data_IF_765802574758
#
_entry.id   IF_765802574758
#
_cell.length_a   1.000
_cell.length_b   1.000
_cell.length_c   1.000
_cell.angle_alpha   90.00
_cell.angle_beta   90.00
_cell.angle_gamma   90.00
#
_symmetry.space_group_name_H-M   'P 1'
#
loop_
_entity.id
_entity.type
_entity.pdbx_description
1 polymer ?
#
# COMPACT_ATOMS: atom_id res chain seq x y z
N UNK A 1 3.94 1.93 3.77
CA UNK A 1 4.06 0.69 3.76
C UNK A 1 2.59 0.38 4.56
N UNK A 2 1.52 -0.15 4.12
CA UNK A 2 0.67 -0.50 5.25
C UNK A 2 1.25 -2.17 5.21
N UNK A 3 1.60 -2.33 6.35
CA UNK A 3 1.98 -4.19 6.52
C UNK A 3 0.73 -4.90 8.05
N UNK A 4 0.71 -5.80 7.19
CA UNK A 4 -0.81 -6.84 8.31
C UNK A 4 -0.83 -6.58 9.83
N UNK A 5 0.83 -6.20 9.73
CA UNK A 5 0.94 -5.77 11.74
C UNK A 5 0.53 -4.28 12.32
N UNK A 6 0.97 -3.27 10.90
CA UNK A 6 0.44 -2.02 11.02
C UNK A 6 -1.11 -1.86 11.21
N UNK A 7 -1.39 -2.86 10.07
CA UNK A 7 -3.28 -2.82 10.09
C UNK A 7 -3.74 -3.26 11.32
N UNK A 8 -2.94 -4.20 12.10
CA UNK A 8 -3.41 -4.56 13.31
C UNK A 8 -3.47 -3.29 14.57
N UNK A 9 -2.05 -2.56 14.54
CA UNK A 9 -1.74 -1.39 14.87
C UNK A 9 -2.88 -0.62 15.22
N UNK A 10 -3.12 0.21 13.48
CA UNK A 10 -4.54 1.13 13.48
C UNK A 10 -5.27 0.90 13.67
N UNK A 11 -6.11 -0.41 13.62
CA UNK A 11 -7.10 -0.94 14.51
C UNK A 11 -7.21 -0.92 15.37
N UNK A 12 -6.42 -1.77 16.35
CA UNK A 12 -6.72 -1.34 17.57
C UNK A 12 -6.40 0.10 18.47
N UNK A 13 -5.48 0.95 17.37
CA UNK A 13 -5.50 2.50 17.52
C UNK A 13 -7.08 3.32 17.22
N UNK A 14 -7.77 2.84 16.05
CA UNK A 14 -8.74 3.57 15.92
C UNK A 14 -10.31 3.19 17.43
N UNK A 15 -9.62 2.00 17.76
CA UNK A 15 -10.44 1.33 19.00
C UNK A 15 -10.53 2.02 20.14
N UNK A 16 -9.17 3.21 20.11
CA UNK A 16 -8.93 3.37 21.14
C UNK A 16 -8.73 2.75 22.38
N UNK A 17 -8.29 1.39 21.99
CA UNK A 17 -7.45 0.32 22.95
C UNK A 17 -5.56 0.79 23.09
N UNK A 18 -5.09 0.17 24.25
CA UNK A 18 -3.94 0.27 24.45
C UNK A 18 -3.16 -1.01 24.21
N UNK A 19 -1.79 -0.67 24.14
CA UNK A 19 -1.52 -2.64 23.79
C UNK A 19 -1.78 -3.57 24.84
N UNK A 20 -1.67 -3.14 26.16
CA UNK A 20 -2.50 -3.71 27.64
C UNK A 20 -3.59 -4.53 26.87
N UNK A 21 -4.48 -3.73 26.88
CA UNK A 21 -5.78 -3.94 26.75
C UNK A 21 -5.84 -4.74 25.34
N UNK A 22 -5.03 -4.64 24.32
CA UNK A 22 -5.28 -5.94 23.12
C UNK A 22 -4.78 -6.85 23.51
N UNK A 23 -3.92 -7.16 24.52
CA UNK A 23 -3.30 -8.25 24.75
C UNK A 23 -3.63 -8.92 25.86
N UNK A 24 -4.90 -8.57 26.82
CA UNK A 24 -5.54 -8.93 27.55
C UNK A 24 -6.80 -9.79 27.12
N UNK A 25 -7.35 -8.74 25.98
CA UNK A 25 -8.13 -9.55 24.62
C UNK A 25 -7.72 -10.54 24.06
N UNK A 26 -6.33 -10.45 23.78
CA UNK A 26 -5.60 -12.16 23.29
C UNK A 26 -5.04 -12.84 23.91
N UNK A 27 -5.00 -12.88 25.37
CA UNK A 27 -4.90 -13.72 26.49
C UNK A 27 -3.37 -13.79 25.99
N UNK A 28 -2.42 -13.33 26.11
CA UNK A 28 -1.06 -12.74 26.19
C UNK A 28 -0.59 -11.88 26.92
N UNK A 29 0.88 -11.71 26.96
CA UNK A 29 1.94 -10.93 27.48
C UNK A 29 1.66 -9.90 26.69
N UNK A 30 1.87 -8.39 27.26
CA UNK A 30 1.99 -7.11 26.34
C UNK A 30 3.20 -6.87 25.80
N UNK A 31 4.22 -7.10 26.34
CA UNK A 31 5.47 -7.88 25.03
C UNK A 31 5.18 -8.64 23.96
N UNK A 32 4.81 -9.33 24.04
CA UNK A 32 4.63 -10.67 23.16
C UNK A 32 3.43 -9.85 21.97
N UNK A 33 2.68 -9.06 22.67
CA UNK A 33 1.89 -8.42 21.71
C UNK A 33 2.51 -6.99 20.57
N UNK A 34 3.16 -6.43 21.24
CA UNK A 34 3.76 -5.32 20.77
C UNK A 34 5.08 -6.06 19.87
N UNK A 35 5.69 -7.01 19.40
CA UNK A 35 6.16 -7.98 18.79
C UNK A 35 5.35 -7.88 17.53
N UNK A 36 4.08 -8.40 17.74
CA UNK A 36 3.41 -8.38 16.67
C UNK A 36 2.94 -7.39 15.88
N UNK A 37 3.04 -6.04 16.58
CA UNK A 37 2.99 -4.84 16.09
C UNK A 37 4.13 -4.61 15.29
N UNK A 38 5.37 -4.79 15.76
CA UNK A 38 6.03 -4.49 15.05
C UNK A 38 7.08 -5.53 13.88
N UNK A 39 6.32 -6.45 13.85
CA UNK A 39 6.33 -7.40 12.82
C UNK A 39 7.86 -8.54 13.25
N UNK A 40 8.05 -8.51 14.33
CA UNK A 40 9.18 -9.39 14.81
C UNK A 40 8.82 -10.74 15.49
N UNK A 41 7.41 -10.71 15.18
CA UNK A 41 6.45 -12.24 15.58
C UNK A 41 5.97 -12.94 14.44
N UNK A 42 6.28 -14.24 13.87
CA UNK A 42 5.22 -14.87 13.13
C UNK A 42 3.85 -14.81 13.70
N UNK A 43 3.00 -14.44 12.82
CA UNK A 43 1.34 -14.58 12.58
C UNK A 43 1.04 -15.77 12.20
N UNK A 44 0.45 -16.73 13.40
CA UNK A 44 -0.28 -17.87 12.84
C UNK A 44 -1.45 -17.72 12.32
N UNK A 45 -2.84 -18.59 11.40
CA UNK A 45 -3.72 -18.41 11.13
C UNK A 45 -4.45 -17.89 12.25
N UNK A 46 -4.59 -19.52 13.82
CA UNK A 46 -5.17 -19.32 14.83
C UNK A 46 -5.44 -17.71 15.67
N UNK A 47 -3.91 -17.10 15.58
CA UNK A 47 -4.00 -15.59 15.94
C UNK A 47 -4.63 -14.84 15.13
N UNK A 48 -4.80 -14.73 13.71
CA UNK A 48 -5.45 -14.13 13.13
C UNK A 48 -6.86 -14.28 13.08
N UNK A 49 -7.24 -15.73 13.06
CA UNK A 49 -8.53 -15.84 13.86
C UNK A 49 -8.99 -15.05 15.07
N UNK A 50 -8.26 -14.87 16.03
CA UNK A 50 -8.24 -14.45 17.12
C UNK A 50 -8.53 -13.04 17.38
N UNK A 51 -7.91 -12.25 16.37
CA UNK A 51 -7.82 -10.79 16.49
C UNK A 51 -9.23 -10.49 15.40
N UNK A 52 -9.21 -11.20 14.38
CA UNK A 52 -10.35 -10.79 13.52
C UNK A 52 -11.77 -11.01 14.07
N UNK A 53 -11.49 -11.96 15.47
CA UNK A 53 -12.93 -12.08 16.18
C UNK A 53 -12.69 -11.00 17.05
N UNK A 54 -11.70 -10.32 17.93
CA UNK A 54 -11.60 -9.06 18.71
C UNK A 54 -12.22 -7.85 17.71
N UNK A 55 -12.03 -8.37 16.67
CA UNK A 55 -12.31 -6.71 15.98
C UNK A 55 -13.10 -6.66 15.10
N UNK A 56 -14.24 -7.88 15.45
CA UNK A 56 -15.37 -8.56 14.57
C UNK A 56 -15.61 -8.31 13.62
N UNK A 57 -14.56 -8.63 12.62
CA UNK A 57 -14.50 -9.18 11.28
C UNK A 57 -13.83 -10.26 10.51
N UNK A 58 -14.48 -10.77 9.39
CA UNK A 58 -13.46 -11.93 8.95
C UNK A 58 -12.50 -11.70 8.92
N UNK A 59 -11.33 -12.96 8.81
CA UNK A 59 -10.04 -12.73 8.52
C UNK A 59 -9.55 -12.05 7.27
N UNK A 60 -10.54 -12.53 6.27
CA UNK A 60 -10.54 -11.90 5.13
C UNK A 60 -9.90 -10.89 5.03
N UNK A 61 -10.91 -9.69 5.84
CA UNK A 61 -11.16 -8.49 6.34
C UNK A 61 -9.84 -7.88 6.92
N UNK A 62 -9.21 -8.82 7.60
CA UNK A 62 -7.87 -8.46 8.10
C UNK A 62 -7.08 -8.82 7.04
N UNK A 63 -7.01 -9.69 6.55
CA UNK A 63 -5.62 -9.88 5.85
C UNK A 63 -6.04 -9.42 4.32
N UNK A 64 -5.58 -8.24 3.69
CA UNK A 64 -5.92 -7.79 2.29
C UNK A 64 -5.35 -8.65 0.92
N UNK A 65 -6.63 -9.54 0.28
CA UNK A 65 -6.46 -10.63 0.27
C UNK A 65 -6.19 -10.32 -1.59
N UNK A 66 -6.77 -8.70 -1.42
CA UNK A 66 -5.86 -8.36 -3.16
C UNK A 66 -4.46 -8.05 -3.58
N UNK A 67 -3.59 -8.65 -2.17
CA UNK A 67 -2.14 -7.96 -2.42
C UNK A 67 -1.33 -9.47 -2.47
N UNK A 68 -2.22 -10.53 -2.88
CA UNK A 68 -2.06 -11.69 -2.58
C UNK A 68 -1.36 -12.63 -1.48
N UNK A 69 -2.24 -13.11 -0.78
CA UNK A 69 -1.83 -14.37 0.25
C UNK A 69 -1.56 -14.97 0.12
N UNK A 70 -0.37 -15.91 0.52
CA UNK A 70 -0.07 -17.46 0.35
C UNK A 70 0.02 -18.35 1.64
N UNK A 71 -0.95 -19.02 1.98
CA UNK A 71 -1.09 -19.96 2.92
C UNK A 71 -0.18 -21.13 2.62
N UNK A 72 0.24 -21.14 3.24
CA UNK A 72 1.46 -22.87 3.69
C UNK A 72 0.74 -23.47 4.49
N UNK A 73 -0.10 -24.84 3.50
CA UNK A 73 -0.75 -25.77 4.73
C UNK A 73 0.22 -26.62 4.69
N UNK A 74 0.56 -27.12 6.22
CA UNK A 74 1.48 -28.51 6.94
C UNK A 74 0.30 -28.81 7.92
N UNK A 75 0.74 -30.36 7.92
CA UNK A 75 0.16 -30.78 9.33
C UNK A 75 0.58 -30.64 10.50
N UNK A 76 1.46 -29.88 10.38
CA UNK A 76 2.06 -29.28 11.99
C UNK A 76 2.35 -27.90 12.13
N UNK A 77 1.63 -27.19 11.35
CA UNK A 77 1.79 -25.08 11.38
C UNK A 77 1.17 -24.71 10.01
N UNK A 78 0.17 -23.88 10.46
CA UNK A 78 -0.39 -23.52 9.05
C UNK A 78 0.25 -21.66 9.45
N UNK A 79 1.25 -20.89 8.95
CA UNK A 79 1.94 -19.51 9.02
C UNK A 79 1.45 -19.33 7.80
N UNK A 80 0.98 -18.06 7.99
CA UNK A 80 0.62 -16.91 6.52
C UNK A 80 2.18 -16.18 6.32
N UNK A 81 2.76 -16.38 5.23
CA UNK A 81 3.85 -15.72 5.01
C UNK A 81 3.27 -14.56 3.62
N UNK A 82 3.03 -13.18 4.36
CA UNK A 82 2.74 -11.95 3.51
C UNK A 82 3.63 -11.72 2.79
N UNK A 83 4.34 -12.23 1.33
CA UNK A 83 4.99 -11.55 0.59
C UNK A 83 4.54 -10.30 -0.41
N UNK A 84 5.08 -9.29 0.41
CA UNK A 84 5.23 -7.62 -0.21
C UNK A 84 5.64 -7.35 -1.69
N UNK A 85 5.74 -8.37 -2.40
CA UNK A 85 6.72 -8.31 -3.49
C UNK A 85 5.73 -7.76 -5.08
N UNK A 86 5.03 -7.79 -4.73
CA UNK A 86 3.63 -7.55 -5.47
C UNK A 86 3.66 -5.94 -5.71
N UNK A 87 3.69 -5.37 -4.54
CA UNK A 87 2.94 -3.58 -4.80
C UNK A 87 3.96 -2.73 -5.21
N UNK A 88 4.99 -3.09 -5.14
CA UNK A 88 6.51 -2.09 -6.05
C UNK A 88 6.21 -2.64 -7.52
N UNK A 89 6.15 -3.66 -8.19
CA UNK A 89 5.78 -3.80 -9.48
C UNK A 89 4.72 -3.08 -10.49
N UNK A 90 3.69 -2.73 -9.55
CA UNK A 90 2.74 -1.99 -9.75
C UNK A 90 2.63 -0.51 -9.92
N UNK A 91 3.14 -0.14 -9.12
CA UNK A 91 3.71 1.20 -8.45
C UNK A 91 4.98 1.82 -9.22
N UNK A 92 5.87 1.00 -9.98
CA UNK A 92 6.90 1.19 -10.49
C UNK A 92 6.02 1.44 -12.18
N UNK A 93 5.12 -0.08 -12.34
CA UNK A 93 4.84 0.21 -13.95
C UNK A 93 3.84 1.65 -14.07
N UNK A 94 3.11 2.35 -13.29
CA UNK A 94 2.26 3.78 -12.93
C UNK A 94 3.51 4.89 -12.69
N UNK A 95 4.41 4.51 -12.18
CA UNK A 95 5.38 5.58 -12.35
C UNK A 95 6.10 5.74 -13.96
N UNK A 96 6.68 5.11 -14.52
CA UNK A 96 7.14 4.58 -15.89
C UNK A 96 6.12 5.37 -16.88
N UNK A 97 4.90 4.78 -16.70
CA UNK A 97 3.63 5.73 -17.27
C UNK A 97 3.69 6.81 -17.28
N UNK A 98 3.15 7.25 -16.10
CA UNK A 98 3.81 8.62 -14.98
C UNK A 98 4.70 9.49 -16.18
N UNK A 99 5.42 9.09 -15.86
CA UNK A 99 7.43 9.87 -16.89
C UNK A 99 6.86 9.62 -18.49
N UNK A 100 6.38 8.59 -18.91
CA UNK A 100 5.92 8.79 -20.29
C UNK A 100 5.20 9.94 -20.99
N UNK A 101 4.06 10.27 -19.97
CA UNK A 101 2.99 11.31 -19.99
C UNK A 101 3.84 12.67 -20.01
N UNK A 102 4.98 12.50 -19.07
CA UNK A 102 5.41 13.78 -19.23
C UNK A 102 6.20 14.29 -20.28
N UNK A 103 6.83 13.04 -20.79
CA UNK A 103 7.47 13.73 -21.65
C UNK A 103 7.27 13.90 -22.89
N UNK A 104 5.62 13.13 -23.07
CA UNK A 104 4.75 13.75 -24.00
C UNK A 104 4.20 14.64 -24.22
N UNK A 105 3.53 15.35 -22.88
CA UNK A 105 3.55 16.90 -22.80
C UNK A 105 4.63 17.36 -22.62
N UNK A 106 5.55 17.51 -22.86
CA UNK A 106 6.78 18.45 -22.97
C UNK A 106 7.30 18.27 -24.38
N UNK A 107 6.97 17.67 -25.18
CA UNK A 107 6.59 17.34 -27.24
C UNK A 107 6.19 18.00 -27.41
N UNK A 108 4.83 18.05 -26.94
CA UNK A 108 4.07 18.96 -27.19
C UNK A 108 3.86 20.50 -26.85
N UNK A 109 4.15 20.79 -25.86
CA UNK A 109 4.33 21.78 -24.82
C UNK A 109 5.74 22.66 -26.17
N UNK A 110 6.53 22.19 -26.43
CA UNK A 110 7.64 22.35 -27.54
C UNK A 110 7.12 22.65 -29.06
N UNK A 111 6.47 21.70 -29.53
CA UNK A 111 5.46 21.80 -31.01
C UNK A 111 4.75 22.99 -30.78
N UNK A 112 3.91 23.35 -29.97
CA UNK A 112 3.04 24.27 -29.62
C UNK A 112 4.05 25.94 -29.56
N UNK A 113 5.04 26.07 -28.73
CA UNK A 113 5.82 27.09 -28.61
C UNK A 113 6.70 27.32 -30.28
N UNK A 114 6.79 26.44 -30.89
CA UNK A 114 7.22 26.57 -32.37
C UNK A 114 5.87 27.10 -32.97
N UNK A 115 5.28 26.58 -32.80
CA UNK A 115 3.51 26.98 -34.00
C UNK A 115 3.94 28.28 -33.16
N UNK A 116 3.43 28.77 -31.75
CA UNK A 116 3.41 30.76 -31.89
C UNK A 116 4.21 31.08 -32.44
N UNK A 117 5.56 30.97 -32.42
CA UNK A 117 6.80 31.65 -33.03
C UNK A 117 6.54 31.79 -34.35
N UNK A 118 6.18 30.81 -35.14
CA UNK A 118 6.13 30.87 -36.68
C UNK A 118 4.42 31.70 -37.04
N UNK A 119 3.44 31.62 -35.99
CA UNK A 119 2.27 32.90 -35.82
C UNK A 119 2.66 34.31 -35.50
N UNK A 120 3.93 34.22 -34.97
CA UNK A 120 4.16 35.75 -34.48
C UNK A 120 5.08 36.20 -35.24
N UNK A 121 5.85 35.52 -35.91
CA UNK A 121 6.86 36.10 -37.56
C UNK A 121 5.67 36.58 -38.37
N UNK A 122 5.01 35.39 -39.11
CA UNK A 122 3.89 35.81 -39.44
C UNK A 122 2.91 36.99 -39.48
N UNK A 123 2.90 37.31 -38.21
CA UNK A 123 1.62 38.82 -37.88
C UNK A 123 3.11 39.88 -38.10
N UNK A 124 4.47 39.37 -37.24
CA UNK A 124 5.08 40.95 -37.65
C UNK A 124 5.56 41.37 -38.72
N UNK A 125 5.26 40.41 -39.79
CA UNK A 125 5.66 40.48 -41.66
C UNK A 125 4.72 41.27 -42.06
N UNK A 126 3.07 41.04 -42.12
CA UNK A 126 2.34 41.04 -42.38
C UNK A 126 2.08 42.75 -41.49
N UNK A 127 2.09 43.02 -40.00
CA UNK A 127 2.33 44.38 -39.71
C UNK A 127 3.37 45.22 -40.13
N UNK A 128 4.41 45.15 -40.87
CA UNK A 128 5.22 46.20 -42.01
C UNK A 128 4.76 46.16 -43.20
N UNK A 129 3.79 45.89 -43.39
CA UNK A 129 2.48 46.22 -44.90
C UNK A 129 1.70 47.61 -44.24
#
# INVERSE_FOLDING_TARGET
MNTLHNKIRLMREAHQWSQEDMANKMNMSVSGYSKIERGESKLYYDKLVQIAKIFNIEVCELVDFDKGVVFFMNENSDYIYTNYANNDQALSAENEKLKLIITHKEELLKQKEKEIRQLEEIIRLLKKE
#
